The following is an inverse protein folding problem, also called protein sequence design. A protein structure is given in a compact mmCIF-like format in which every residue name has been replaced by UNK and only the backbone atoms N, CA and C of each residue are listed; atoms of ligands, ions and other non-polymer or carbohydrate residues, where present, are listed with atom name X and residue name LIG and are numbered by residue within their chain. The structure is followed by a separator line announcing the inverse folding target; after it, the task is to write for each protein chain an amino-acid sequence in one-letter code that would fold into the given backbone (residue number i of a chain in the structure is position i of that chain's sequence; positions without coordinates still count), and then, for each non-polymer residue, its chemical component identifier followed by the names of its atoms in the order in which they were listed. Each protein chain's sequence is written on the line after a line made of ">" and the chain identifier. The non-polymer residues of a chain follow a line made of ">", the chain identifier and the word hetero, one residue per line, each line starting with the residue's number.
data_IF_163069204960
#
_entry.id   IF_163069204960
#
_cell.length_a   1.000
_cell.length_b   1.000
_cell.length_c   1.000
_cell.angle_alpha   90.00
_cell.angle_beta   90.00
_cell.angle_gamma   90.00
#
_symmetry.space_group_name_H-M   'P 1'
#
loop_
_entity.id
_entity.type
_entity.pdbx_description
1 polymer ?
#
# COMPACT_ATOMS: atom_id res chain seq x y z
N UNK A 1 1.85 -26.13 -1.48
CA UNK A 1 1.23 -25.46 -1.73
C UNK A 1 0.14 -26.38 -0.61
N UNK A 2 -0.05 -25.99 0.90
CA UNK A 2 -0.99 -26.56 1.95
C UNK A 2 -1.95 -26.66 1.63
N UNK A 3 -2.36 -25.56 1.12
CA UNK A 3 -3.96 -24.93 0.66
C UNK A 3 -4.59 -25.87 -0.15
N UNK A 4 -4.29 -27.00 -1.30
CA UNK A 4 -4.69 -28.15 -2.20
C UNK A 4 -5.00 -28.68 -1.31
N UNK A 5 -4.60 -29.14 0.27
CA UNK A 5 -5.15 -30.28 1.16
C UNK A 5 -6.53 -30.20 1.54
N UNK A 6 -6.96 -28.59 1.91
CA UNK A 6 -8.22 -28.10 2.25
C UNK A 6 -9.12 -27.92 1.44
N UNK A 7 -9.23 -28.34 -0.37
CA UNK A 7 -10.05 -28.16 -1.31
C UNK A 7 -10.92 -29.01 -0.84
N UNK A 8 -12.61 -29.28 -1.19
CA UNK A 8 -13.09 -30.01 -1.15
C UNK A 8 -12.90 -30.66 -2.06
N UNK A 9 -13.74 -31.85 -3.04
CA UNK A 9 -14.22 -32.52 -3.92
C UNK A 9 -14.59 -32.02 -5.34
N UNK A 10 -15.53 -31.06 -5.32
CA UNK A 10 -16.27 -29.95 -6.50
C UNK A 10 -14.82 -28.93 -6.42
N UNK A 11 -14.76 -28.38 -5.25
CA UNK A 11 -13.84 -27.09 -5.81
C UNK A 11 -12.28 -27.57 -6.11
N UNK A 12 -11.66 -28.94 -6.13
CA UNK A 12 -10.85 -29.23 -7.12
C UNK A 12 -11.08 -29.62 -8.40
N UNK A 13 -12.02 -29.85 -8.59
CA UNK A 13 -12.82 -29.83 -9.98
C UNK A 13 -12.69 -28.30 -10.99
N UNK A 14 -13.14 -27.47 -9.86
CA UNK A 14 -12.87 -26.05 -9.89
C UNK A 14 -11.93 -25.54 -10.63
N UNK A 15 -10.49 -25.90 -9.31
CA UNK A 15 -9.50 -25.77 -9.64
C UNK A 15 -8.82 -26.17 -10.51
N UNK A 16 -9.30 -27.36 -11.35
CA UNK A 16 -8.55 -27.58 -12.35
C UNK A 16 -8.90 -26.72 -13.75
N UNK A 17 -10.43 -26.77 -13.63
CA UNK A 17 -11.16 -25.71 -14.76
C UNK A 17 -10.33 -24.23 -14.49
N UNK A 18 -10.05 -24.02 -13.78
CA UNK A 18 -9.86 -22.21 -13.69
C UNK A 18 -8.20 -22.35 -13.86
N UNK A 19 -7.55 -23.45 -13.77
CA UNK A 19 -5.92 -23.85 -13.86
C UNK A 19 -5.68 -23.67 -15.28
N UNK A 20 -6.70 -24.40 -16.48
CA UNK A 20 -6.78 -24.33 -17.33
C UNK A 20 -7.11 -23.15 -18.15
N UNK A 21 -7.87 -22.24 -17.39
CA UNK A 21 -8.46 -21.03 -17.77
C UNK A 21 -7.28 -19.92 -17.78
N UNK A 22 -6.75 -19.83 -16.64
CA UNK A 22 -5.80 -19.09 -16.35
C UNK A 22 -4.27 -19.56 -17.00
N UNK A 23 -4.13 -20.57 -17.37
CA UNK A 23 -2.64 -21.65 -17.80
C UNK A 23 -1.62 -21.26 -16.71
N UNK A 24 -1.96 -21.63 -15.43
CA UNK A 24 -1.48 -21.31 -14.31
C UNK A 24 -1.99 -22.25 -13.12
N UNK A 25 -0.86 -22.87 -11.93
CA UNK A 25 -1.06 -23.34 -11.15
C UNK A 25 -1.82 -22.40 -9.80
N UNK A 26 -3.10 -22.98 -9.62
CA UNK A 26 -4.11 -21.97 -8.97
C UNK A 26 -3.60 -22.09 -7.12
N UNK A 27 -3.04 -21.16 -6.83
CA UNK A 27 -1.95 -20.87 -5.27
C UNK A 27 -2.27 -18.98 -5.22
N UNK A 28 -1.97 -19.02 -4.17
CA UNK A 28 -2.04 -17.63 -3.73
C UNK A 28 -0.80 -17.03 -4.49
N UNK A 29 0.73 -17.42 -4.40
CA UNK A 29 1.08 -17.09 -5.22
C UNK A 29 1.05 -16.96 -6.62
N UNK A 30 0.84 -17.80 -7.00
CA UNK A 30 0.83 -18.11 -8.89
C UNK A 30 -0.63 -16.73 -9.08
N UNK A 31 -1.59 -16.71 -8.30
CA UNK A 31 -2.31 -15.59 -8.57
C UNK A 31 -2.06 -14.25 -8.16
N UNK A 32 -0.96 -13.79 -8.09
CA UNK A 32 -0.73 -12.42 -7.47
C UNK A 32 0.79 -12.34 -8.84
N UNK A 33 1.23 -13.36 -9.32
CA UNK A 33 2.26 -13.32 -10.39
C UNK A 33 1.28 -13.46 -11.57
N UNK A 34 -0.19 -14.19 -11.96
CA UNK A 34 -0.73 -13.75 -12.82
C UNK A 34 -1.67 -12.30 -12.92
N UNK A 35 -1.87 -11.89 -11.87
CA UNK A 35 -2.63 -10.71 -11.93
C UNK A 35 -1.40 -9.51 -12.59
N UNK A 36 -0.48 -9.48 -11.84
CA UNK A 36 0.85 -8.71 -12.63
C UNK A 36 0.59 -9.25 -13.71
N UNK A 37 0.62 -10.25 -14.37
CA UNK A 37 1.08 -10.65 -15.63
C UNK A 37 -0.53 -9.77 -16.65
N UNK A 38 -1.24 -9.94 -16.06
CA UNK A 38 -2.78 -9.60 -16.98
C UNK A 38 -2.75 -8.09 -17.18
N UNK A 39 -2.30 -7.56 -15.62
CA UNK A 39 -2.10 -5.72 -16.22
C UNK A 39 -1.48 -5.33 -17.38
N UNK A 40 -0.08 -5.94 -17.45
CA UNK A 40 1.30 -5.38 -18.01
C UNK A 40 0.46 -5.71 -19.58
N UNK A 41 -0.09 -7.46 -19.47
CA UNK A 41 -0.16 -7.64 -20.56
C UNK A 41 -1.81 -6.63 -21.42
N UNK A 42 -2.38 -6.24 -20.53
CA UNK A 42 -3.77 -5.53 -20.97
C UNK A 42 -3.34 -4.34 -21.47
N UNK A 43 -2.20 -3.35 -20.82
CA UNK A 43 -1.91 -2.13 -20.69
C UNK A 43 -0.83 -1.84 -22.16
N UNK A 44 -0.51 -2.97 -22.31
CA UNK A 44 0.49 -3.04 -23.69
C UNK A 44 -0.39 -3.90 -25.04
N UNK A 45 -1.63 -4.09 -24.78
CA UNK A 45 -2.67 -4.37 -25.96
C UNK A 45 -3.52 -3.21 -26.18
N UNK A 46 -3.85 -2.64 -24.74
CA UNK A 46 -4.34 -1.18 -25.33
C UNK A 46 -3.89 -0.41 -25.96
N UNK A 47 -2.52 -0.49 -25.71
CA UNK A 47 -1.20 0.72 -26.47
C UNK A 47 -1.08 0.69 -27.92
N UNK A 48 -1.40 -1.31 -28.06
CA UNK A 48 -1.49 -1.37 -29.85
C UNK A 48 -2.59 -1.32 -30.37
N UNK A 49 -3.58 -1.18 -30.09
CA UNK A 49 -4.55 -1.05 -30.48
C UNK A 49 -4.96 0.39 -30.39
N UNK A 50 -4.29 1.55 -29.76
CA UNK A 50 -4.54 2.61 -29.82
C UNK A 50 -3.45 3.20 -31.11
N UNK A 51 -2.94 2.68 -31.33
CA UNK A 51 -2.11 2.62 -32.38
C UNK A 51 -2.84 2.13 -33.65
N UNK A 52 -3.22 1.63 -33.78
CA UNK A 52 -4.15 0.82 -34.92
C UNK A 52 -3.87 -0.47 -35.45
N UNK A 53 -3.61 -1.81 -34.37
CA UNK A 53 -3.74 -3.10 -34.50
C UNK A 53 -4.93 -3.27 -33.35
N UNK A 54 -5.35 -4.11 -34.90
CA UNK A 54 -6.34 -5.28 -34.62
C UNK A 54 -5.71 -6.38 -33.18
N UNK A 55 -6.26 -6.18 -32.09
CA UNK A 55 -5.95 -6.61 -30.58
C UNK A 55 -7.38 -7.33 -30.04
N UNK A 56 -8.34 -7.16 -30.99
CA UNK A 56 -10.08 -7.19 -30.77
C UNK A 56 -9.71 -9.20 -30.25
N UNK A 57 -9.40 -10.20 -30.55
CA UNK A 57 -9.05 -11.69 -30.02
C UNK A 57 -7.95 -11.74 -28.53
N UNK A 58 -7.35 -10.59 -28.91
CA UNK A 58 -6.51 -10.51 -27.54
C UNK A 58 -6.92 -10.07 -26.47
N UNK A 59 -7.91 -8.77 -26.84
CA UNK A 59 -8.73 -7.91 -25.28
C UNK A 59 -9.57 -8.77 -25.13
N UNK A 60 -10.58 -9.73 -25.80
CA UNK A 60 -11.29 -10.84 -25.50
C UNK A 60 -10.42 -11.76 -24.86
N UNK A 61 -9.40 -12.42 -25.02
CA UNK A 61 -8.30 -13.38 -23.80
C UNK A 61 -8.74 -12.83 -22.94
N UNK A 62 -7.70 -11.41 -22.82
CA UNK A 62 -7.36 -10.40 -21.45
C UNK A 62 -8.92 -11.09 -20.13
N UNK A 63 -10.28 -10.19 -21.13
CA UNK A 63 -11.35 -10.05 -20.43
C UNK A 63 -11.43 -11.52 -19.41
N UNK A 64 -11.17 -12.51 -20.65
CA UNK A 64 -11.71 -13.93 -19.86
C UNK A 64 -10.51 -14.01 -18.80
N UNK A 65 -9.80 -14.13 -19.13
CA UNK A 65 -9.01 -14.56 -17.89
C UNK A 65 -8.90 -13.27 -16.56
N UNK A 66 -9.12 -12.21 -16.86
CA UNK A 66 -9.68 -11.11 -15.71
C UNK A 66 -10.52 -11.74 -14.84
N UNK A 67 -11.40 -12.54 -15.67
CA UNK A 67 -13.30 -12.81 -14.86
C UNK A 67 -12.65 -14.36 -14.19
N UNK A 68 -12.00 -15.15 -14.48
CA UNK A 68 -11.56 -16.64 -14.21
C UNK A 68 -10.60 -16.12 -13.09
N UNK A 69 -9.79 -15.28 -13.31
CA UNK A 69 -8.51 -14.78 -12.11
C UNK A 69 -9.40 -14.28 -10.89
N UNK A 70 -10.67 -13.48 -10.69
CA UNK A 70 -11.86 -13.23 -9.96
C UNK A 70 -12.22 -14.46 -9.33
N UNK A 71 -12.56 -15.25 -10.19
CA UNK A 71 -13.01 -16.77 -9.48
C UNK A 71 -12.12 -17.18 -8.81
N UNK A 72 -11.11 -17.70 -9.45
CA UNK A 72 -10.15 -17.86 -8.58
C UNK A 72 -9.62 -17.34 -7.05
N UNK A 73 -9.77 -15.85 -7.49
CA UNK A 73 -9.39 -15.38 -6.05
C UNK A 73 -10.36 -15.39 -4.97
N UNK A 74 -12.03 -15.44 -5.71
CA UNK A 74 -13.20 -15.60 -4.52
C UNK A 74 -13.38 -17.17 -4.16
N UNK A 75 -12.14 -18.62 -4.38
CA UNK A 75 -12.45 -19.60 -4.16
C UNK A 75 -11.34 -19.78 -3.00
N UNK A 76 -10.45 -18.96 -3.62
CA UNK A 76 -8.89 -19.36 -2.79
C UNK A 76 -9.24 -18.23 -1.64
N UNK A 77 -10.13 -17.16 -1.25
CA UNK A 77 -10.59 -16.28 0.00
C UNK A 77 -11.53 -17.62 1.21
N UNK A 78 -12.69 -17.90 0.48
CA UNK A 78 -13.22 -19.06 0.75
C UNK A 78 -12.30 -20.17 1.82
N UNK A 79 -11.25 -20.87 0.86
CA UNK A 79 -11.05 -21.90 1.37
C UNK A 79 -9.67 -21.51 2.31
N UNK A 80 -9.27 -20.28 2.18
CA UNK A 80 -8.33 -19.56 3.10
C UNK A 80 -8.82 -19.49 5.05
N UNK A 81 -9.68 -18.86 4.30
CA UNK A 81 -11.32 -18.41 5.83
C UNK A 81 -11.76 -20.01 6.12
N UNK A 82 -11.85 -21.06 5.17
CA UNK A 82 -11.50 -22.14 6.40
C UNK A 82 -10.16 -22.88 7.10
N UNK A 83 -9.25 -22.54 5.85
CA UNK A 83 -8.07 -23.21 6.81
C UNK A 83 -7.82 -22.34 7.77
N UNK A 84 -7.55 -21.10 7.80
CA UNK A 84 -7.43 -20.11 9.02
C UNK A 84 -8.45 -20.56 10.24
N UNK A 85 -9.61 -20.48 10.06
CA UNK A 85 -10.19 -20.90 11.16
C UNK A 85 -9.80 -22.47 11.89
N UNK A 86 -9.72 -23.27 10.98
CA UNK A 86 -9.42 -24.37 11.11
C UNK A 86 -8.10 -24.12 12.16
N UNK A 87 -6.83 -23.73 12.05
CA UNK A 87 -5.63 -23.68 12.48
C UNK A 87 -5.25 -22.38 13.29
N UNK A 88 -5.95 -21.47 13.35
CA UNK A 88 -5.98 -20.22 14.11
C UNK A 88 -7.43 -19.93 14.57
N UNK A 89 -8.12 -21.29 15.65
CA UNK A 89 -9.45 -20.75 16.28
C UNK A 89 -9.58 -19.74 16.97
N UNK A 90 -8.22 -19.56 18.05
CA UNK A 90 -8.52 -18.25 18.51
C UNK A 90 -8.39 -16.78 17.69
N UNK A 91 -8.26 -16.66 16.32
CA UNK A 91 -7.70 -15.32 15.31
C UNK A 91 -9.25 -14.52 15.56
N UNK A 92 -9.00 -13.46 15.94
CA UNK A 92 -10.22 -12.33 15.59
C UNK A 92 -10.35 -12.38 13.97
N UNK A 93 -11.37 -12.78 13.67
CA UNK A 93 -11.68 -12.46 11.98
C UNK A 93 -11.97 -11.26 11.97
N UNK A 94 -13.35 -10.46 12.84
CA UNK A 94 -13.24 -9.05 12.85
C UNK A 94 -12.37 -8.20 12.82
N UNK A 95 -10.93 -8.77 13.60
CA UNK A 95 -9.95 -7.76 13.35
C UNK A 95 -8.58 -7.98 12.41
N UNK A 96 -9.12 -8.75 11.85
CA UNK A 96 -8.31 -9.43 10.39
C UNK A 96 -8.92 -9.03 9.41
N UNK A 97 -7.73 -8.58 7.90
CA UNK A 97 -8.47 -8.48 6.54
C UNK A 97 -8.03 -9.94 5.82
N UNK A 98 -9.07 -10.07 4.72
CA UNK A 98 -8.26 -11.54 4.10
C UNK A 98 -7.60 -11.06 3.39
N UNK A 99 -6.62 -10.16 3.06
CA UNK A 99 -5.06 -9.79 2.67
C UNK A 99 -4.02 -10.38 3.82
N UNK A 100 -3.98 -10.26 5.11
CA UNK A 100 -3.83 -10.51 6.26
C UNK A 100 -3.81 -11.94 6.47
N UNK A 101 -5.04 -12.55 6.20
CA UNK A 101 -5.13 -13.91 6.43
C UNK A 101 -4.91 -14.38 5.65
N UNK A 102 -4.29 -14.12 4.13
CA UNK A 102 -3.74 -14.83 3.17
C UNK A 102 -2.64 -15.11 2.99
N UNK A 103 -1.64 -13.87 3.64
CA UNK A 103 -0.12 -13.80 3.71
C UNK A 103 -0.12 -15.02 5.38
N UNK A 104 -1.13 -15.00 6.46
CA UNK A 104 -0.29 -15.54 7.55
C UNK A 104 -0.58 -16.95 7.05
N UNK A 105 -1.72 -17.47 5.84
CA UNK A 105 -1.57 -18.91 5.43
C UNK A 105 -0.37 -19.21 4.73
N UNK A 106 0.58 -17.86 3.77
CA UNK A 106 1.44 -18.06 3.20
C UNK A 106 2.31 -18.30 3.70
N UNK A 107 3.12 -17.34 4.75
CA UNK A 107 3.96 -17.77 6.13
C UNK A 107 4.01 -19.16 6.56
N UNK A 108 2.48 -19.34 6.95
CA UNK A 108 2.36 -20.84 7.54
C UNK A 108 3.00 -22.07 6.93
N UNK A 109 2.83 -22.30 5.61
CA UNK A 109 3.06 -22.50 4.34
C UNK A 109 4.60 -22.97 4.53
N UNK A 110 5.39 -21.21 4.40
CA UNK A 110 6.26 -21.47 4.27
C UNK A 110 7.12 -21.98 5.42
N UNK A 111 7.14 -21.57 6.19
CA UNK A 111 7.82 -21.94 7.48
C UNK A 111 7.39 -23.75 8.63
N UNK A 112 6.25 -23.82 7.93
CA UNK A 112 5.18 -25.55 8.20
C UNK A 112 5.21 -25.44 9.58
N UNK A 113 4.82 -24.06 10.31
CA UNK A 113 4.76 -24.05 11.74
C UNK A 113 3.17 -23.47 11.59
N UNK A 114 2.36 -23.65 12.78
CA UNK A 114 1.37 -23.02 13.36
C UNK A 114 1.63 -22.20 14.33
N UNK A 115 1.51 -20.77 14.40
CA UNK A 115 2.05 -19.90 15.33
C UNK A 115 0.82 -19.61 16.41
N UNK A 116 1.17 -19.12 17.59
CA UNK A 116 0.27 -19.59 18.46
C UNK A 116 0.82 -18.35 19.92
N UNK A 117 -0.43 -17.64 19.96
CA UNK A 117 -0.35 -16.29 21.48
C UNK A 117 0.38 -15.40 20.71
N UNK A 118 1.36 -15.35 21.71
CA UNK A 118 2.16 -13.61 21.57
C UNK A 118 2.91 -13.74 20.21
N UNK A 119 2.91 -14.77 19.09
CA UNK A 119 3.90 -15.13 17.93
C UNK A 119 2.80 -14.64 17.13
N UNK A 120 1.81 -15.55 17.32
CA UNK A 120 0.53 -15.19 16.41
C UNK A 120 0.47 -13.81 16.05
N UNK A 121 0.15 -13.05 17.19
CA UNK A 121 -0.19 -11.94 17.03
C UNK A 121 1.21 -10.65 16.47
N UNK A 122 2.26 -10.72 16.89
CA UNK A 122 3.49 -10.47 16.27
C UNK A 122 3.72 -10.29 15.15
N UNK A 123 3.23 -11.81 14.58
CA UNK A 123 3.11 -12.28 13.06
C UNK A 123 2.18 -11.35 12.42
N UNK A 124 1.12 -11.50 12.98
CA UNK A 124 0.00 -10.12 12.11
C UNK A 124 0.22 -9.24 12.20
N UNK A 125 1.35 -8.12 12.76
CA UNK A 125 1.79 -7.13 13.11
C UNK A 125 2.32 -7.21 11.34
N UNK A 126 3.38 -7.78 11.73
CA UNK A 126 4.54 -8.02 10.70
C UNK A 126 3.96 -7.84 9.02
N UNK A 127 2.67 -8.84 9.00
CA UNK A 127 2.09 -9.03 8.00
C UNK A 127 1.57 -7.58 7.63
N UNK A 128 1.14 -6.94 8.41
CA UNK A 128 0.11 -5.78 8.06
C UNK A 128 1.21 -4.63 8.02
N UNK A 129 2.38 -4.85 8.27
CA UNK A 129 3.56 -3.66 8.44
C UNK A 129 4.04 -3.70 6.62
N UNK A 130 3.89 -5.30 6.19
CA UNK A 130 4.67 -5.20 5.03
C UNK A 130 4.16 -5.09 3.86
N UNK A 131 2.55 -5.46 4.66
CA UNK A 131 1.53 -5.83 3.39
C UNK A 131 1.31 -5.06 2.27
N UNK A 132 1.22 -3.65 2.62
CA UNK A 132 1.03 -2.58 1.60
C UNK A 132 2.07 -2.82 0.63
N UNK A 133 3.94 -2.79 0.93
CA UNK A 133 4.63 -2.71 -0.19
C UNK A 133 4.69 -4.05 -0.74
N UNK A 134 4.27 -5.22 -0.60
CA UNK A 134 4.06 -6.30 -0.50
C UNK A 134 2.99 -6.44 -2.30
N UNK A 135 1.80 -5.82 -1.40
CA UNK A 135 0.71 -5.61 -2.77
C UNK A 135 1.27 -4.34 -3.70
N UNK A 136 1.53 -3.51 -3.24
CA UNK A 136 2.32 -2.74 -4.66
C UNK A 136 3.32 -3.26 -5.42
N UNK A 137 3.98 -4.27 -4.91
CA UNK A 137 5.31 -4.68 -5.75
C UNK A 137 4.32 -5.73 -6.82
N UNK A 138 3.51 -6.02 -6.59
CA UNK A 138 2.34 -6.34 -7.83
C UNK A 138 2.69 -5.29 -9.06
N UNK A 139 2.52 -4.03 -8.69
CA UNK A 139 2.28 -3.39 -10.03
C UNK A 139 3.49 -2.26 -10.37
N UNK A 140 4.30 -2.41 -9.35
CA UNK A 140 5.18 -1.46 -9.24
C UNK A 140 6.76 -2.03 -8.60
N UNK A 141 7.96 -1.92 -9.71
CA UNK A 141 9.25 -2.76 -8.64
C UNK A 141 9.80 -1.22 -7.64
N UNK A 142 9.34 -0.05 -7.57
CA UNK A 142 9.60 0.84 -7.31
C UNK A 142 8.66 1.05 -5.56
N UNK A 143 9.13 1.22 -4.74
CA UNK A 143 8.10 1.46 -3.19
C UNK A 143 7.81 2.35 -3.68
N UNK A 144 6.40 2.83 -2.54
CA UNK A 144 5.85 4.10 -2.63
C UNK A 144 6.30 4.49 -1.46
N UNK A 145 6.75 6.30 -1.48
CA UNK A 145 7.35 6.98 -0.52
C UNK A 145 6.47 8.11 -0.03
N UNK A 146 5.09 8.30 0.10
CA UNK A 146 4.02 8.85 0.02
C UNK A 146 2.66 9.46 -1.06
N UNK A 147 1.47 9.26 -0.44
CA UNK A 147 0.46 9.87 -1.62
C UNK A 147 0.65 10.95 -2.03
N UNK A 148 1.17 11.91 -1.52
CA UNK A 148 1.46 13.57 -2.03
C UNK A 148 2.69 13.31 -2.90
N UNK A 149 3.41 12.34 -2.78
CA UNK A 149 4.24 12.07 -3.97
C UNK A 149 3.40 11.22 -5.28
N UNK A 150 2.76 10.40 -5.04
CA UNK A 150 2.22 9.75 -5.99
C UNK A 150 0.91 10.81 -7.13
N UNK A 151 0.63 11.53 -6.00
CA UNK A 151 -0.51 12.57 -6.71
C UNK A 151 0.30 14.01 -7.21
N UNK A 152 1.67 14.00 -7.11
CA UNK A 152 2.40 14.73 -8.00
C UNK A 152 2.58 14.49 -9.33
N UNK A 153 3.45 13.08 -8.89
CA UNK A 153 3.83 12.76 -10.24
C UNK A 153 2.92 12.54 -11.29
N UNK A 154 1.80 12.22 -10.99
CA UNK A 154 -0.11 12.16 -11.97
C UNK A 154 -0.10 13.83 -12.32
N UNK A 155 -0.02 14.54 -11.44
CA UNK A 155 0.02 16.17 -11.93
C UNK A 155 0.83 16.26 -13.03
N UNK A 156 2.12 16.09 -12.95
CA UNK A 156 3.52 16.48 -13.84
C UNK A 156 3.58 15.63 -14.76
N UNK A 157 2.91 14.37 -14.94
CA UNK A 157 2.74 13.31 -16.29
C UNK A 157 1.16 13.49 -17.16
N UNK A 158 0.71 14.34 -16.40
CA UNK A 158 -0.93 14.69 -17.37
C UNK A 158 -0.93 16.27 -17.85
N UNK A 159 -0.31 17.04 -17.00
CA UNK A 159 0.45 18.25 -17.74
C UNK A 159 1.19 17.98 -18.81
N UNK A 160 2.33 17.22 -19.12
CA UNK A 160 3.29 17.37 -20.19
C UNK A 160 2.20 16.55 -21.24
N UNK A 161 1.23 15.36 -21.08
CA UNK A 161 0.54 14.57 -21.71
C UNK A 161 -0.46 15.75 -22.50
N UNK A 162 -1.06 16.79 -21.42
CA UNK A 162 -2.49 17.65 -22.15
C UNK A 162 -1.56 18.56 -23.53
N UNK A 163 -0.62 19.07 -22.77
CA UNK A 163 0.25 19.40 -24.26
C UNK A 163 0.76 18.91 -25.33
N UNK A 164 1.23 17.47 -25.32
CA UNK A 164 1.47 16.94 -26.59
C UNK A 164 -0.38 16.78 -27.16
N UNK A 165 -1.45 16.20 -26.55
CA UNK A 165 -2.54 16.06 -26.95
C UNK A 165 -3.42 17.25 -27.93
N UNK A 166 -3.19 18.87 -27.28
CA UNK A 166 -3.60 19.80 -27.80
C UNK A 166 -3.07 20.34 -28.97
N UNK A 167 -1.81 19.70 -29.06
CA UNK A 167 -1.46 19.82 -30.90
C UNK A 167 -2.30 19.74 -31.71
N UNK A 168 -3.38 18.22 -31.37
CA UNK A 168 -3.64 17.27 -32.70
C UNK A 168 -5.03 17.78 -31.92
N UNK A 169 -5.10 18.55 -31.20
CA UNK A 169 -6.80 18.60 -31.05
C UNK A 169 -7.64 17.94 -30.05
N UNK A 170 -6.77 16.67 -29.15
CA UNK A 170 -7.15 16.39 -28.21
C UNK A 170 -6.91 16.70 -27.13
N UNK A 171 -7.90 15.87 -26.23
CA UNK A 171 -7.87 16.05 -24.50
C UNK A 171 -7.28 15.01 -23.76
N UNK A 172 -7.21 14.83 -22.48
CA UNK A 172 -7.09 13.46 -21.84
C UNK A 172 -8.40 12.81 -21.59
N UNK A 173 -9.56 13.26 -21.64
CA UNK A 173 -10.90 12.14 -21.81
C UNK A 173 -10.84 11.28 -22.86
N UNK A 174 -9.91 12.07 -24.22
CA UNK A 174 -9.77 11.46 -25.55
C UNK A 174 -9.12 9.84 -24.81
N UNK A 175 -8.32 9.79 -23.75
CA UNK A 175 -7.76 8.78 -23.39
C UNK A 175 -8.16 7.41 -22.82
N UNK A 176 -9.41 7.92 -22.30
CA UNK A 176 -9.95 7.19 -21.44
C UNK A 176 -10.86 5.95 -22.20
N UNK A 177 -11.19 6.50 -23.22
CA UNK A 177 -11.97 5.19 -24.07
C UNK A 177 -10.68 4.76 -25.65
N UNK A 178 -9.94 3.78 -25.41
CA UNK A 178 -8.48 3.92 -26.30
C UNK A 178 -9.41 2.96 -27.48
N UNK A 179 -10.20 3.85 -28.57
CA UNK A 179 -10.07 3.95 -29.41
C UNK A 179 -9.29 2.74 -30.41
N UNK A 180 -9.74 2.01 -31.36
CA UNK A 180 -8.80 1.66 -32.59
C UNK A 180 -8.22 2.94 -33.30
N UNK A 181 -6.84 3.47 -33.97
CA UNK A 181 -6.50 4.07 -34.36
C UNK A 181 -6.21 5.62 -33.81
N UNK A 182 -6.59 5.51 -32.87
CA UNK A 182 -6.88 6.58 -31.93
C UNK A 182 -5.23 7.46 -32.22
N UNK A 183 -3.87 7.04 -31.99
CA UNK A 183 -2.91 7.61 -32.04
C UNK A 183 -2.38 7.51 -33.59
N UNK A 184 -3.33 7.61 -34.60
CA UNK A 184 -2.08 6.97 -35.21
C UNK A 184 -1.78 8.79 -36.78
N UNK A 185 -2.79 9.40 -36.44
CA UNK A 185 -2.02 10.80 -36.09
C UNK A 185 -1.05 11.62 -35.60
N UNK A 186 -0.76 10.86 -34.52
CA UNK A 186 0.98 11.40 -33.93
C UNK A 186 1.86 10.95 -34.94
N UNK A 187 2.92 11.71 -34.49
CA UNK A 187 4.56 11.39 -34.96
C UNK A 187 4.70 9.98 -34.09
N UNK A 188 5.79 9.12 -34.61
CA UNK A 188 6.61 8.34 -33.60
C UNK A 188 6.83 8.78 -32.62
N UNK A 189 7.50 9.70 -32.48
CA UNK A 189 7.78 10.38 -31.43
C UNK A 189 6.86 10.78 -30.41
N UNK A 190 5.75 11.51 -30.80
CA UNK A 190 4.67 11.55 -29.96
C UNK A 190 3.63 10.25 -29.60
N UNK A 191 3.50 9.07 -29.94
CA UNK A 191 3.27 8.03 -29.94
C UNK A 191 4.00 7.44 -29.04
N UNK A 192 5.05 7.66 -28.52
CA UNK A 192 6.05 7.21 -27.59
C UNK A 192 5.97 7.47 -26.44
N UNK A 193 5.95 9.17 -26.06
CA UNK A 193 5.49 9.88 -25.45
C UNK A 193 3.86 9.27 -24.50
N UNK A 194 3.27 9.83 -25.49
CA UNK A 194 1.82 9.32 -24.97
C UNK A 194 1.85 8.21 -24.55
N UNK A 195 2.40 7.06 -25.13
CA UNK A 195 2.38 5.42 -24.48
C UNK A 195 2.93 5.48 -22.95
N UNK A 196 4.08 6.40 -23.08
CA UNK A 196 4.93 6.11 -21.81
C UNK A 196 4.08 6.92 -20.90
N UNK A 197 3.68 7.86 -21.26
CA UNK A 197 2.35 8.84 -20.04
C UNK A 197 0.93 7.92 -19.67
N UNK A 198 1.08 7.44 -20.77
CA UNK A 198 -0.32 6.38 -20.28
C UNK A 198 -0.07 5.26 -19.47
N UNK A 199 0.97 4.78 -20.01
CA UNK A 199 1.66 3.61 -19.03
C UNK A 199 1.58 3.62 -17.34
N UNK A 200 2.26 4.83 -17.49
CA UNK A 200 2.71 5.64 -16.02
C UNK A 200 1.29 6.21 -15.35
N UNK A 201 0.53 6.61 -16.18
CA UNK A 201 -0.82 7.28 -15.51
C UNK A 201 -1.71 5.87 -14.99
N UNK A 202 -2.28 4.60 -15.50
CA UNK A 202 -2.33 3.45 -15.26
C UNK A 202 -1.78 2.92 -14.23
N UNK A 203 -0.28 2.49 -14.19
CA UNK A 203 0.55 2.32 -12.78
C UNK A 203 -0.25 3.03 -11.60
N UNK A 204 -0.11 4.75 -11.80
CA UNK A 204 -0.39 5.18 -10.88
C UNK A 204 -1.68 4.57 -10.14
N UNK A 205 -2.96 4.59 -10.79
CA UNK A 205 -4.34 4.58 -11.20
C UNK A 205 -4.67 3.19 -10.21
N UNK A 206 -3.64 2.29 -10.49
CA UNK A 206 -3.99 0.64 -9.82
C UNK A 206 -3.10 0.83 -8.35
N UNK A 207 -2.08 1.56 -8.38
CA UNK A 207 -1.17 1.84 -6.99
C UNK A 207 -2.26 2.63 -6.44
N UNK A 208 -2.78 3.63 -6.40
CA UNK A 208 -3.33 4.38 -5.94
C UNK A 208 -5.12 3.23 -5.14
N UNK A 209 -5.56 2.56 -6.39
CA UNK A 209 -6.67 1.38 -5.54
C UNK A 209 -5.92 1.08 -4.83
N UNK A 210 -4.67 0.16 -4.52
CA UNK A 210 -3.85 -0.82 -3.44
C UNK A 210 -3.97 0.30 -2.39
N UNK A 211 -3.42 1.37 -2.49
CA UNK A 211 -2.71 1.98 -1.44
C UNK A 211 -4.98 2.45 -0.55
N UNK A 212 -5.70 3.06 -0.93
CA UNK A 212 -6.74 2.94 -0.85
C UNK A 212 -7.36 2.52 -0.05
N UNK A 213 -7.09 0.70 -1.18
CA UNK A 213 -8.05 -0.41 -0.18
C UNK A 213 -7.51 -0.30 1.28
N UNK A 214 -5.92 -0.54 1.28
CA UNK A 214 -5.14 -0.64 2.51
C UNK A 214 -5.31 0.78 3.48
N UNK A 215 -5.10 1.25 3.65
CA UNK A 215 -6.27 2.10 4.45
C UNK A 215 -7.41 2.17 4.80
N UNK A 216 -8.81 1.80 3.66
CA UNK A 216 -9.85 1.70 4.40
C UNK A 216 -10.13 0.61 5.00
N UNK A 217 -9.40 -0.70 4.87
CA UNK A 217 -9.26 -1.72 5.35
C UNK A 217 -8.63 -2.15 7.11
N UNK A 218 -7.38 -0.57 7.18
CA UNK A 218 -7.34 -1.02 8.00
C UNK A 218 -7.68 0.42 8.98
N UNK A 219 -8.54 1.36 8.69
CA UNK A 219 -8.71 2.60 9.34
C UNK A 219 -10.33 2.20 9.34
N UNK A 220 -10.98 1.26 8.95
CA UNK A 220 -12.47 0.77 9.27
C UNK A 220 -12.37 -0.11 10.23
N UNK A 221 -10.89 -0.48 11.08
CA UNK A 221 -10.57 -1.86 12.25
C UNK A 221 -10.62 -0.86 12.98
N UNK A 222 -10.07 0.61 13.40
CA UNK A 222 -9.69 1.38 14.08
C UNK A 222 -11.06 2.30 14.15
N UNK A 223 -12.02 2.43 13.59
CA UNK A 223 -12.89 3.44 13.27
C UNK A 223 -14.06 2.47 12.86
N UNK A 224 -14.50 1.89 12.77
CA UNK A 224 -15.96 0.86 12.85
C UNK A 224 -17.18 1.78 11.61
N UNK A 225 -17.13 2.71 12.63
CA UNK A 225 -18.57 4.07 11.95
C UNK A 225 -18.39 5.10 10.96
N UNK A 226 -16.93 4.95 10.67
CA UNK A 226 -16.61 5.88 9.98
C UNK A 226 -16.64 6.13 8.76
N UNK A 227 -17.22 7.12 8.09
CA UNK A 227 -17.14 7.25 6.52
C UNK A 227 -15.94 7.52 5.71
N UNK A 228 -15.05 7.02 5.48
CA UNK A 228 -13.95 7.05 4.87
C UNK A 228 -13.95 7.69 3.42
N UNK A 229 -14.68 7.62 2.76
CA UNK A 229 -14.80 7.72 1.61
C UNK A 229 -15.02 9.58 1.27
N UNK A 230 -15.55 9.76 2.28
CA UNK A 230 -15.48 11.14 2.30
C UNK A 230 -14.44 12.19 3.05
N UNK A 231 -12.90 11.25 3.48
CA UNK A 231 -11.61 12.00 3.62
C UNK A 231 -11.49 11.46 2.18
N UNK A 232 -10.62 12.94 2.33
CA UNK A 232 -9.25 12.85 1.04
C UNK A 232 -8.51 11.93 1.40
N UNK A 233 -7.79 11.20 0.53
CA UNK A 233 -6.53 9.70 0.93
C UNK A 233 -5.61 10.67 1.49
N UNK A 234 -4.96 12.02 1.64
CA UNK A 234 -3.90 12.75 2.13
C UNK A 234 -4.52 12.92 3.82
N UNK A 235 -5.40 12.59 4.13
CA UNK A 235 -6.18 12.93 5.69
C UNK A 235 -5.98 11.42 5.76
N UNK A 236 -6.49 10.43 5.05
CA UNK A 236 -6.55 8.63 5.48
C UNK A 236 -5.14 8.15 5.75
N UNK A 237 -3.75 8.61 4.72
CA UNK A 237 -2.80 8.73 5.15
C UNK A 237 -2.04 8.72 6.47
N UNK A 238 -2.58 10.19 6.94
CA UNK A 238 -2.67 10.66 8.43
C UNK A 238 -2.91 10.05 9.32
N UNK A 239 -4.07 9.56 9.25
CA UNK A 239 -4.36 8.76 10.22
C UNK A 239 -4.45 7.63 10.29
N UNK A 240 -4.03 6.79 8.96
CA UNK A 240 -3.28 5.28 9.02
C UNK A 240 -2.22 5.36 9.30
N UNK A 241 -1.09 6.47 9.44
CA UNK A 241 -0.04 6.48 9.78
C UNK A 241 0.30 6.87 11.34
N UNK A 242 -1.01 7.53 12.15
CA UNK A 242 -1.44 7.71 13.22
C UNK A 242 -1.17 5.83 13.99
N UNK A 243 -2.34 5.73 13.60
CA UNK A 243 -2.94 4.62 13.77
C UNK A 243 -1.73 3.29 14.03
N UNK A 244 -0.94 2.91 13.14
CA UNK A 244 0.23 2.06 12.99
C UNK A 244 1.29 2.49 13.54
N UNK A 245 1.51 3.72 14.24
CA UNK A 245 2.55 4.02 15.24
C UNK A 245 1.78 4.22 16.40
N UNK A 246 0.66 4.20 17.22
CA UNK A 246 -0.13 4.49 18.45
C UNK A 246 -0.69 2.61 18.69
N UNK A 247 -1.19 2.68 17.98
CA UNK A 247 -1.97 1.13 17.77
C UNK A 247 -2.32 0.39 16.76
N UNK A 248 -1.31 -0.34 16.64
CA UNK A 248 -0.72 -1.34 15.53
C UNK A 248 -1.61 -2.56 15.61
N UNK A 249 -2.43 -2.73 16.94
CA UNK A 249 -3.12 -3.62 16.78
C UNK A 249 -4.63 -3.82 16.12
N UNK A 250 -4.85 -2.75 16.15
CA UNK A 250 -5.99 -2.03 15.77
C UNK A 250 -7.60 -2.66 16.11
N UNK A 251 -7.54 -2.24 17.72
CA UNK A 251 -8.29 -2.24 18.30
C UNK A 251 -9.39 -0.72 17.97
N UNK A 252 -10.66 -1.09 18.27
CA UNK A 252 -12.00 -0.04 17.98
C UNK A 252 -11.47 1.34 18.37
N UNK A 253 -10.94 2.53 18.30
CA UNK A 253 -10.58 3.87 19.10
C UNK A 253 -12.10 4.09 19.17
N UNK A 254 -12.02 4.54 20.59
CA UNK A 254 -13.08 5.35 21.14
C UNK A 254 -12.06 7.26 20.91
N UNK A 255 -13.19 7.75 20.49
CA UNK A 255 -13.39 9.60 20.50
C UNK A 255 -12.50 9.91 21.71
N UNK A 256 -12.87 9.50 22.24
CA UNK A 256 -11.97 10.15 24.05
C UNK A 256 -10.94 9.76 24.11
N UNK A 257 -10.49 8.29 23.67
CA UNK A 257 -8.82 8.17 23.32
C UNK A 257 -7.83 8.89 22.38
N UNK A 258 -8.33 9.62 21.45
CA UNK A 258 -8.12 10.45 20.11
C UNK A 258 -7.85 11.43 20.94
N UNK A 259 -8.71 12.29 21.20
CA UNK A 259 -8.59 13.83 22.00
C UNK A 259 -7.87 13.50 23.02
N UNK A 260 -7.47 12.33 23.85
CA UNK A 260 -6.41 12.03 25.02
C UNK A 260 -4.80 12.18 24.28
N UNK A 261 -5.06 11.55 23.58
CA UNK A 261 -3.83 11.52 22.50
C UNK A 261 -3.25 13.10 21.61
N UNK A 262 -4.59 13.98 21.23
CA UNK A 262 -3.58 14.94 21.33
C UNK A 262 -3.49 15.92 22.07
N UNK A 263 -4.20 16.04 23.17
CA UNK A 263 -4.09 16.98 24.07
C UNK A 263 -2.39 16.26 24.91
N UNK A 264 -2.48 14.89 25.15
CA UNK A 264 -1.04 14.38 25.75
C UNK A 264 -0.33 13.31 24.80
N UNK A 265 0.30 13.68 23.79
CA UNK A 265 0.72 12.15 23.10
C UNK A 265 1.68 10.92 24.13
N UNK A 266 1.20 9.57 23.89
CA UNK A 266 1.37 8.72 24.88
C UNK A 266 3.16 8.77 24.24
N UNK A 267 3.56 8.73 25.07
CA UNK A 267 4.76 7.37 25.04
C UNK A 267 5.01 6.25 24.12
N UNK A 268 5.42 5.74 23.16
CA UNK A 268 5.60 4.27 22.28
C UNK A 268 6.59 3.77 22.79
N UNK A 269 7.29 4.45 23.15
CA UNK A 269 8.99 3.83 23.09
C UNK A 269 9.50 4.44 24.15
N UNK A 270 10.00 3.53 25.59
CA UNK A 270 10.93 3.70 26.58
C UNK A 270 12.03 4.42 25.76
N UNK A 271 13.23 5.10 26.98
CA UNK A 271 14.30 5.47 26.67
C UNK A 271 15.21 4.77 25.62
N UNK A 272 15.32 3.30 26.47
CA UNK A 272 16.39 2.81 25.53
C UNK A 272 16.32 2.33 24.10
N UNK A 273 14.86 2.44 23.68
CA UNK A 273 14.48 1.76 22.73
C UNK A 273 14.60 3.40 21.72
N UNK A 274 14.52 4.88 22.47
CA UNK A 274 14.73 6.16 21.52
C UNK A 274 16.26 5.58 21.27
N UNK A 275 17.14 5.50 22.38
CA UNK A 275 18.56 5.22 21.60
C UNK A 275 18.72 4.21 20.73
N UNK A 276 18.62 3.04 20.91
CA UNK A 276 18.01 1.92 19.80
C UNK A 276 17.77 2.16 18.42
N UNK A 277 16.71 3.12 18.58
CA UNK A 277 15.96 3.75 16.93
C UNK A 277 17.16 4.27 16.63
N UNK A 278 17.67 5.49 17.48
CA UNK A 278 18.55 6.58 16.98
C UNK A 278 19.66 5.73 16.80
N UNK A 279 20.20 4.64 17.15
CA UNK A 279 21.61 4.19 16.70
C UNK A 279 21.20 3.46 15.31
N UNK A 280 20.39 2.50 15.23
CA UNK A 280 20.12 2.28 14.19
C UNK A 280 20.08 3.26 12.84
N UNK A 281 19.41 4.68 13.28
CA UNK A 281 18.85 5.73 12.13
C UNK A 281 20.56 6.33 11.34
N UNK A 282 21.98 6.47 12.74
CA UNK A 282 22.75 6.72 12.67
C UNK A 282 23.63 5.64 11.71
N UNK A 283 22.88 4.48 11.79
CA UNK A 283 23.77 3.85 10.99
C UNK A 283 24.90 2.95 12.52
N UNK A 284 24.92 2.63 13.44
CA UNK A 284 25.70 1.86 14.32
C UNK A 284 24.90 0.60 14.64
N UNK A 285 23.60 0.75 14.29
CA UNK A 285 22.62 -0.65 14.62
C UNK A 285 22.37 -1.37 13.25
N UNK A 286 22.02 -2.60 12.92
CA UNK A 286 21.56 -2.87 12.19
C UNK A 286 19.75 -3.32 12.77
N UNK A 287 18.94 -3.44 11.93
CA UNK A 287 17.22 -3.62 11.84
C UNK A 287 17.43 -5.04 12.74
N UNK A 288 18.21 -5.96 12.59
CA UNK A 288 17.51 -7.39 13.00
C UNK A 288 18.67 -7.17 14.51
N UNK A 289 19.16 -5.82 14.88
CA UNK A 289 19.58 -5.86 16.54
C UNK A 289 18.78 -5.34 17.06
N UNK A 290 17.70 -4.75 16.44
CA UNK A 290 16.63 -4.17 17.56
C UNK A 290 15.58 -5.22 18.33
N UNK A 291 15.63 -5.03 19.65
CA UNK A 291 14.25 -5.77 20.05
C UNK A 291 13.31 -6.07 19.84
N UNK A 292 12.98 -4.67 19.88
CA UNK A 292 11.20 -4.08 19.91
C UNK A 292 11.06 -4.18 18.31
N UNK A 293 9.99 -5.46 17.91
CA UNK A 293 9.73 -5.48 16.70
C UNK A 293 9.06 -4.22 16.36
N UNK A 294 7.98 -3.56 16.96
CA UNK A 294 6.87 -2.45 16.58
C UNK A 294 8.32 -1.40 16.19
N UNK A 295 9.36 -1.70 16.79
CA UNK A 295 10.30 0.07 16.94
C UNK A 295 10.79 -0.47 15.24
N UNK A 296 11.53 -1.44 15.03
CA UNK A 296 12.03 -1.89 13.55
C UNK A 296 11.22 -1.60 12.70
N UNK A 297 9.46 -2.18 12.88
CA UNK A 297 8.28 -1.77 12.05
C UNK A 297 8.13 -0.24 11.72
N UNK A 298 8.17 0.94 12.80
CA UNK A 298 8.37 2.03 13.00
C UNK A 298 9.51 3.10 11.97
N UNK A 299 10.57 2.66 12.54
CA UNK A 299 11.55 2.91 11.83
C UNK A 299 11.64 2.33 9.72
N UNK A 300 11.17 1.20 9.80
CA UNK A 300 11.02 1.34 8.32
C UNK A 300 10.21 1.86 7.19
N UNK A 301 9.45 2.84 7.77
CA UNK A 301 8.46 3.47 6.98
C UNK A 301 8.63 5.37 7.22
N UNK A 302 8.91 5.99 6.71
CA UNK A 302 9.22 7.42 7.09
C UNK A 302 8.28 8.12 7.40
N UNK A 303 6.77 7.84 7.24
CA UNK A 303 5.69 8.53 7.99
C UNK A 303 6.31 8.39 9.16
N UNK A 304 5.83 6.90 9.64
CA UNK A 304 6.05 6.69 11.23
C UNK A 304 7.40 7.09 11.97
N UNK A 305 8.45 7.10 11.26
CA UNK A 305 9.59 7.49 11.23
C UNK A 305 10.02 9.36 12.24
N UNK A 306 9.04 9.53 11.05
CA UNK A 306 8.95 11.31 11.85
C UNK A 306 7.97 11.66 13.21
N UNK A 307 7.30 10.70 13.47
CA UNK A 307 6.88 10.57 14.50
C UNK A 307 7.77 10.07 15.76
N UNK A 308 8.16 9.25 15.22
CA UNK A 308 9.52 8.57 16.34
C UNK A 308 10.84 9.61 16.67
N UNK A 309 10.81 10.44 15.85
CA UNK A 309 12.02 11.41 15.92
C UNK A 309 11.23 12.40 16.88
N UNK A 310 9.76 12.85 16.92
CA UNK A 310 9.17 13.79 17.77
C UNK A 310 9.17 13.51 19.09
N UNK A 311 8.74 12.04 19.40
CA UNK A 311 9.08 11.35 20.36
C UNK A 311 10.40 11.77 20.78
N UNK A 312 11.03 11.22 20.24
CA UNK A 312 12.83 11.44 20.95
C UNK A 312 13.03 12.56 21.38
N UNK A 313 12.53 13.97 20.46
CA UNK A 313 12.93 15.54 21.07
C UNK A 313 11.68 15.95 22.16
N UNK A 314 10.64 15.28 22.56
CA UNK A 314 10.09 15.16 24.13
C UNK A 314 11.15 14.35 25.44
N UNK A 315 11.55 13.13 24.83
CA UNK A 315 12.76 12.72 25.85
C UNK A 315 13.50 13.29 26.76
N UNK A 316 13.23 13.93 28.07
CA UNK A 316 14.69 14.55 28.34
C UNK A 316 15.87 14.26 28.43
N UNK A 317 16.29 12.76 28.09
CA UNK A 317 17.54 11.89 27.83
C UNK A 317 18.67 11.92 26.86
N UNK A 318 17.62 12.45 26.02
CA UNK A 318 18.16 12.40 24.53
C UNK A 318 18.46 13.76 24.69
N UNK A 319 19.94 14.54 23.52
CA UNK A 319 19.53 15.57 22.80
C UNK A 319 19.16 15.95 22.02
N UNK A 320 18.61 16.83 21.69
CA UNK A 320 18.36 17.43 20.19
C UNK A 320 19.11 17.74 19.70
N UNK A 321 20.36 18.10 19.91
CA UNK A 321 21.31 18.22 18.92
C UNK A 321 21.84 16.89 17.77
N UNK A 322 21.60 15.98 18.58
CA UNK A 322 21.89 14.33 18.34
C UNK A 322 21.08 13.82 17.36
N UNK A 323 19.30 14.25 17.77
CA UNK A 323 18.60 13.78 16.84
C UNK A 323 19.05 14.64 15.39
N UNK A 324 19.24 16.29 15.66
CA UNK A 324 19.47 16.91 14.10
C UNK A 324 20.19 16.31 13.20
N UNK A 325 21.52 15.65 13.85
CA UNK A 325 22.72 15.48 12.94
C UNK A 325 22.39 14.39 12.54
N UNK A 326 21.53 12.87 13.49
CA UNK A 326 20.94 11.88 12.10
C UNK A 326 20.23 12.32 10.86
N UNK A 327 19.26 13.54 11.42
CA UNK A 327 18.14 13.99 10.77
C UNK A 327 18.62 14.81 9.36
N UNK A 328 20.00 15.62 9.59
CA UNK A 328 20.52 15.80 8.51
C UNK A 328 21.49 14.66 7.48
N UNK A 329 21.97 13.93 8.51
CA UNK A 329 22.79 12.90 7.63
C UNK A 329 21.62 11.54 7.08
N UNK A 330 20.57 11.74 7.54
CA UNK A 330 19.71 10.99 6.19
C UNK A 330 19.00 11.69 5.32
N UNK A 331 18.78 13.03 5.44
CA UNK A 331 18.64 13.46 3.96
C UNK A 331 19.95 13.98 3.24
N UNK A 332 21.02 13.41 4.02
CA UNK A 332 22.28 13.86 2.64
C UNK A 332 22.29 12.47 1.78
N UNK A 333 21.98 11.87 2.33
CA UNK A 333 21.96 10.17 2.05
C UNK A 333 20.85 10.08 1.02
N UNK A 334 19.33 10.82 1.38
CA UNK A 334 18.34 10.51 0.61
C UNK A 334 18.77 11.72 -0.58
N UNK A 335 18.87 12.71 -0.37
CA UNK A 335 19.35 13.74 -1.46
C UNK A 335 20.62 12.90 -2.56
N UNK A 336 21.04 11.58 -2.20
CA UNK A 336 22.13 11.26 -3.11
C UNK A 336 21.28 10.20 -4.32
N UNK A 337 20.32 9.78 -3.25
CA UNK A 337 19.22 9.18 -4.18
C UNK A 337 18.24 9.74 -5.10
N UNK A 338 17.59 10.37 -4.63
CA UNK A 338 17.10 11.68 -5.24
C UNK A 338 17.72 11.98 -6.57
N UNK A 339 18.76 12.32 -6.44
CA UNK A 339 19.77 12.48 -7.83
C UNK A 339 20.28 11.15 -8.75
N UNK A 340 20.49 10.58 -8.28
CA UNK A 340 20.64 9.52 -9.22
C UNK A 340 19.14 9.14 -9.65
N UNK A 341 17.94 9.08 -8.78
CA UNK A 341 16.50 8.78 -9.56
C UNK A 341 16.29 9.90 -10.75
N UNK A 342 16.34 10.98 -10.47
CA UNK A 342 16.02 12.06 -11.35
C UNK A 342 17.20 11.94 -12.51
N UNK A 343 18.09 11.36 -12.42
CA UNK A 343 18.62 11.42 -13.91
C UNK A 343 18.59 9.70 -14.36
N UNK A 344 17.71 8.93 -13.81
CA UNK A 344 17.21 8.04 -14.33
C UNK A 344 15.42 7.81 -14.81
N UNK A 345 14.77 9.38 -14.26
CA UNK A 345 13.90 9.21 -14.37
C UNK A 345 13.08 10.60 -14.44
N UNK A 346 12.58 10.66 -15.64
CA UNK A 346 12.15 11.93 -15.84
C UNK A 346 11.67 13.35 -15.35
N UNK A 347 10.80 12.64 -14.72
CA UNK A 347 9.58 12.95 -13.73
C UNK A 347 10.10 12.99 -12.30
N UNK A 348 11.22 12.77 -12.08
CA UNK A 348 11.41 12.69 -10.32
C UNK A 348 11.73 13.64 -9.89
N UNK A 349 10.85 13.85 -8.47
CA UNK A 349 11.11 15.08 -7.57
C UNK A 349 11.20 14.23 -6.60
N UNK A 350 11.86 14.61 -5.15
CA UNK A 350 11.98 14.11 -3.76
C UNK A 350 10.88 14.78 -3.32
N UNK A 351 10.26 14.24 -2.05
CA UNK A 351 9.53 14.18 -1.20
C UNK A 351 10.15 14.36 -0.05
N UNK A 352 10.32 15.72 0.71
CA UNK A 352 11.27 15.99 1.65
C UNK A 352 10.01 15.95 2.87
N UNK A 353 10.14 14.77 3.90
CA UNK A 353 9.13 15.21 4.41
C UNK A 353 9.52 16.06 6.06
N UNK A 354 8.80 17.09 6.38
CA UNK A 354 9.04 17.98 7.50
C UNK A 354 9.26 17.58 8.86
N UNK A 355 9.98 17.88 9.39
CA UNK A 355 10.19 17.04 10.94
C UNK A 355 8.61 17.84 11.61
N UNK A 356 7.86 16.98 12.50
CA UNK A 356 6.99 16.98 13.29
C UNK A 356 6.87 16.79 14.32
N UNK A 357 5.57 17.32 15.45
CA UNK A 357 5.51 17.26 17.11
C UNK A 357 4.57 16.20 16.47
N UNK A 358 4.61 15.03 17.90
CA UNK A 358 3.32 14.48 18.01
C UNK A 358 2.33 14.40 17.92
N UNK A 359 1.99 16.00 18.91
CA UNK A 359 1.36 16.67 19.65
C UNK A 359 0.84 17.54 18.09
N UNK A 360 1.48 18.10 17.37
CA UNK A 360 0.95 18.69 16.06
C UNK A 360 0.23 17.51 15.47
N UNK A 361 0.84 16.68 14.69
CA UNK A 361 0.63 15.72 14.18
C UNK A 361 -0.40 14.82 14.31
N UNK A 362 -0.84 14.56 15.34
CA UNK A 362 -2.26 13.39 16.00
C UNK A 362 -3.40 15.10 15.82
N UNK A 363 -2.93 16.63 16.26
CA UNK A 363 -4.06 17.54 16.01
C UNK A 363 -4.38 17.92 14.61
N UNK A 364 -3.22 17.34 13.36
CA UNK A 364 -3.71 17.66 12.11
C UNK A 364 -4.36 15.53 11.57
N UNK A 365 -3.74 15.03 12.11
CA UNK A 365 -4.30 13.54 11.57
C UNK A 365 -6.05 13.30 12.04
N UNK A 366 -5.90 14.40 13.21
CA UNK A 366 -7.42 13.93 13.87
C UNK A 366 -8.31 15.09 14.33
N UNK A 367 -7.95 16.25 13.27
CA UNK A 367 -8.62 17.63 13.54
C UNK A 367 -10.33 17.27 14.06
N UNK A 368 -10.70 18.13 14.36
CA UNK A 368 -12.44 17.94 14.18
C UNK A 368 -13.55 17.66 12.72
N UNK A 369 -12.55 17.94 11.99
CA UNK A 369 -13.82 17.67 11.20
C UNK A 369 -13.23 16.46 10.55
N UNK A 370 -11.87 16.42 10.65
CA UNK A 370 -11.39 14.59 11.15
C UNK A 370 -12.52 13.77 11.97
N UNK A 371 -12.59 13.96 12.97
CA UNK A 371 -12.99 13.45 14.00
C UNK A 371 -14.82 13.13 13.71
N UNK A 372 -15.09 14.10 13.13
CA UNK A 372 -16.61 14.06 12.55
C UNK A 372 -16.99 12.58 11.49
N UNK A 373 -16.05 12.56 11.04
CA UNK A 373 -16.09 11.99 9.97
C UNK A 373 -15.53 10.16 10.45
N UNK A 374 -14.88 9.81 11.28
CA UNK A 374 -14.19 9.06 11.70
C UNK A 374 -15.04 8.33 12.32
N UNK A 375 -16.04 9.45 13.50
CA UNK A 375 -16.80 8.97 14.39
C UNK A 375 -18.32 9.11 13.93
N UNK A 376 -18.69 9.60 12.53
CA UNK A 376 -20.01 9.92 11.80
C UNK A 376 -21.01 8.79 12.72
N UNK A 377 -22.03 9.42 13.83
CA UNK A 377 -22.94 8.25 14.26
C UNK A 377 -23.93 7.97 12.73
N UNK A 378 -23.72 6.84 12.80
CA UNK A 378 -25.52 6.35 11.99
C UNK A 378 -26.41 7.09 12.86
N UNK A 379 -26.80 8.21 12.31
CA UNK A 379 -28.28 8.82 12.21
C UNK A 379 -28.94 8.17 10.91
N UNK A 380 -29.28 7.11 11.68
CA UNK A 380 -30.01 6.02 11.02
C UNK A 380 -31.18 7.10 10.64
N UNK A 381 -32.38 7.71 9.90
CA UNK A 381 -33.24 8.07 9.30
C UNK A 381 -34.25 7.10 8.89
#
# INVERSE_FOLDING_TARGET
>A
DSLSKHFSFNEKRVVKELSHELKTYISLENLDDKRRMLFNWKNSTLIKHAVGEDVTKQLLTINQQESSLKKADELLNKVVDRTTKKLYPELNFEQTTQAERRELIKETDSEQTVFKGSELNERLMNIRDDLLTQQLLTFTKRPYVGFKLLMQQEKEVKIELKYTLMIHGDSLESLEHVDQGLLEKYSPTEQQKITRAVKDLRTIMAVKQVIKTQYHEVLKRAFPKGDLDELPMTKQEQAYTAVMYYDPVLKPCQAETIEQWQANPPQVFSPQEHQQGLAYLSGQLSLDQLENHHLQRVLKHDGTKQLFFGECKADPTIKNSQIEKIQMQLKEQQAKDDQYRKANIGHYQPLNYKPVSPSYYLKTAFSDAIMTVLYARDEDY
#
